data_IF_256082345264
#
_entry.id   IF_256082345264
#
_cell.length_a   1.000
_cell.length_b   1.000
_cell.length_c   1.000
_cell.angle_alpha   90.00
_cell.angle_beta   90.00
_cell.angle_gamma   90.00
#
_symmetry.space_group_name_H-M   'P 1'
#
loop_
_entity.id
_entity.type
_entity.pdbx_description
1 polymer ?
#
# COMPACT_ATOMS: atom_id res chain seq x y z
N UNK A 1 19.59 -2.55 -0.78
CA UNK A 1 18.86 -0.84 -0.63
C UNK A 1 19.50 -0.41 -1.95
N UNK A 2 18.32 0.72 -2.68
CA UNK A 2 18.77 1.76 -3.13
C UNK A 2 19.47 2.47 -2.72
N UNK A 3 20.90 2.63 -2.89
CA UNK A 3 21.26 3.46 -2.12
C UNK A 3 21.41 4.60 -2.94
N UNK A 4 20.68 6.04 -2.03
CA UNK A 4 20.72 7.27 -2.40
C UNK A 4 19.14 7.72 -1.78
N UNK A 5 18.34 7.21 -1.32
CA UNK A 5 16.79 7.81 -0.82
C UNK A 5 17.23 8.13 0.42
N UNK A 6 17.26 8.61 0.73
CA UNK A 6 17.10 8.71 2.41
C UNK A 6 15.77 9.05 2.74
N UNK A 7 14.87 8.01 3.43
CA UNK A 7 13.64 7.25 3.39
C UNK A 7 13.46 7.60 5.42
N UNK A 8 13.21 8.67 5.66
CA UNK A 8 13.18 8.93 7.39
C UNK A 8 12.12 8.35 7.68
N UNK A 9 11.59 7.22 8.01
CA UNK A 9 10.82 6.40 8.26
C UNK A 9 10.32 7.48 10.29
N UNK A 10 9.01 7.62 9.63
CA UNK A 10 8.59 8.46 10.83
C UNK A 10 7.54 7.09 12.09
N UNK A 11 8.38 6.55 12.19
CA UNK A 11 7.07 5.24 12.96
C UNK A 11 7.63 5.80 14.63
N UNK A 12 6.03 5.87 15.30
CA UNK A 12 6.23 6.81 16.70
C UNK A 12 6.25 5.43 17.75
N UNK A 13 6.78 5.82 18.29
CA UNK A 13 7.47 4.82 19.69
C UNK A 13 6.24 3.56 20.32
N UNK A 14 5.09 4.01 20.69
CA UNK A 14 4.39 3.28 20.89
C UNK A 14 3.45 2.37 20.04
N UNK A 15 3.64 2.36 18.64
CA UNK A 15 3.02 1.76 17.73
C UNK A 15 2.81 0.06 18.38
N UNK A 16 3.87 -0.66 18.39
CA UNK A 16 3.88 -1.85 18.91
C UNK A 16 3.47 -2.18 19.86
N UNK A 17 2.91 -1.75 21.07
CA UNK A 17 2.21 -1.76 21.71
C UNK A 17 0.80 -1.55 21.36
N UNK A 18 0.32 -0.43 20.77
CA UNK A 18 -0.79 -0.70 20.17
C UNK A 18 -1.06 -1.54 19.77
N UNK A 19 -0.36 -2.39 18.93
CA UNK A 19 -0.85 -2.94 17.97
C UNK A 19 -0.99 -4.31 18.60
N UNK A 20 -0.14 -4.56 19.57
CA UNK A 20 -0.54 -5.81 20.15
C UNK A 20 -1.67 -5.92 20.85
N UNK A 21 -2.04 -4.71 21.88
CA UNK A 21 -2.91 -4.37 22.54
C UNK A 21 -4.33 -4.85 21.70
N UNK A 22 -4.31 -4.10 20.78
CA UNK A 22 -5.45 -4.14 20.01
C UNK A 22 -5.53 -5.90 19.32
N UNK A 23 -5.03 -6.24 18.86
CA UNK A 23 -4.89 -7.73 18.58
C UNK A 23 -4.74 -8.15 19.17
N UNK A 24 -4.25 -8.17 20.76
CA UNK A 24 -4.97 -9.53 21.69
C UNK A 24 -6.88 -9.49 22.25
N UNK A 25 -7.11 -7.99 22.39
CA UNK A 25 -8.24 -7.80 22.39
C UNK A 25 -9.59 -8.18 21.46
N UNK A 26 -8.86 -7.94 20.35
CA UNK A 26 -9.26 -8.16 19.28
C UNK A 26 -9.58 -9.81 18.84
N UNK A 27 -8.68 -10.84 19.48
CA UNK A 27 -8.46 -12.31 19.60
C UNK A 27 -9.42 -12.47 19.99
N UNK A 28 -9.61 -12.27 21.50
CA UNK A 28 -10.43 -12.11 22.90
C UNK A 28 -11.85 -12.53 22.02
N UNK A 29 -12.68 -11.34 21.63
CA UNK A 29 -13.37 -10.88 21.30
C UNK A 29 -14.64 -11.74 20.24
N UNK A 30 -13.42 -11.90 19.09
CA UNK A 30 -13.60 -12.87 18.31
C UNK A 30 -13.89 -14.30 17.90
N UNK A 31 -13.26 -15.26 19.09
CA UNK A 31 -13.45 -16.30 19.72
C UNK A 31 -14.76 -16.74 19.36
N UNK A 32 -15.62 -16.60 19.14
CA UNK A 32 -17.26 -16.76 18.94
C UNK A 32 -17.23 -17.30 17.42
N UNK A 33 -17.16 -15.94 16.26
CA UNK A 33 -16.75 -15.74 15.37
C UNK A 33 -15.85 -17.35 14.60
N UNK A 34 -14.70 -17.48 15.07
CA UNK A 34 -13.84 -18.55 15.02
C UNK A 34 -14.04 -19.85 15.19
N UNK A 35 -15.17 -19.69 15.76
CA UNK A 35 -15.64 -21.45 16.06
C UNK A 35 -16.80 -21.54 15.13
N UNK A 36 -17.56 -20.35 14.80
CA UNK A 36 -18.83 -20.96 13.85
C UNK A 36 -18.05 -20.87 12.25
N UNK A 37 -17.15 -20.23 11.68
CA UNK A 37 -16.02 -20.19 10.75
C UNK A 37 -15.49 -21.54 10.31
N UNK A 38 -15.21 -21.82 11.69
CA UNK A 38 -14.07 -23.54 11.56
C UNK A 38 -14.79 -24.36 11.18
N UNK A 39 -16.47 -24.33 11.82
CA UNK A 39 -17.75 -25.57 11.72
C UNK A 39 -17.94 -24.83 10.39
N UNK A 40 -18.11 -24.19 10.16
CA UNK A 40 -18.93 -23.60 8.28
C UNK A 40 -17.96 -24.10 7.36
N UNK A 41 -16.52 -24.06 7.45
CA UNK A 41 -15.99 -24.36 6.71
C UNK A 41 -15.47 -25.69 6.15
N UNK A 42 -15.57 -26.40 7.69
CA UNK A 42 -15.71 -27.59 7.95
C UNK A 42 -16.50 -28.82 7.05
N UNK A 43 -17.58 -27.95 7.85
CA UNK A 43 -18.96 -28.71 6.58
C UNK A 43 -19.47 -28.77 5.22
N UNK A 44 -18.21 -27.53 4.89
CA UNK A 44 -18.28 -27.14 3.26
C UNK A 44 -17.63 -27.76 2.59
N UNK A 45 -16.45 -27.87 2.92
CA UNK A 45 -15.11 -28.43 2.06
C UNK A 45 -13.89 -28.73 3.17
N UNK A 46 -14.50 -29.35 4.44
CA UNK A 46 -13.32 -30.55 5.47
C UNK A 46 -12.44 -29.82 6.24
N UNK A 47 -11.28 -30.27 6.07
CA UNK A 47 -9.69 -29.69 6.54
C UNK A 47 -8.91 -29.40 5.03
N UNK A 48 -7.85 -28.76 5.31
CA UNK A 48 -7.72 -27.97 6.63
C UNK A 48 -8.50 -26.22 6.69
N UNK A 49 -9.09 -26.17 8.18
CA UNK A 49 -9.56 -24.62 8.38
C UNK A 49 -8.74 -23.26 7.99
N UNK A 50 -7.82 -23.65 8.62
CA UNK A 50 -6.63 -22.36 8.32
C UNK A 50 -6.22 -22.90 7.17
N UNK A 51 -5.48 -21.38 6.58
CA UNK A 51 -4.86 -21.69 5.17
C UNK A 51 -3.81 -20.15 5.63
N UNK A 52 -2.17 -21.18 4.83
CA UNK A 52 -1.26 -20.43 5.32
C UNK A 52 -0.74 -19.94 3.96
N UNK A 53 -0.10 -19.00 3.99
CA UNK A 53 0.64 -18.21 2.59
C UNK A 53 1.92 -17.22 3.19
N UNK A 54 3.11 -18.02 2.21
CA UNK A 54 4.53 -17.23 2.64
C UNK A 54 4.11 -15.78 1.80
N UNK A 55 4.53 -15.04 2.44
CA UNK A 55 4.45 -13.31 2.07
C UNK A 55 5.74 -12.76 2.88
N UNK A 56 6.21 -11.38 2.05
CA UNK A 56 7.37 -10.70 2.61
C UNK A 56 7.34 -9.36 3.38
N UNK A 57 7.81 -10.04 5.02
CA UNK A 57 7.94 -8.65 5.85
C UNK A 57 9.07 -7.64 6.01
N UNK A 58 8.79 -6.70 6.79
CA UNK A 58 9.85 -5.77 7.29
C UNK A 58 11.32 -6.45 6.33
N UNK A 59 11.81 -5.50 6.08
CA UNK A 59 13.42 -5.81 4.98
C UNK A 59 13.21 -7.25 4.46
N UNK A 60 12.12 -7.23 3.77
CA UNK A 60 11.95 -8.80 2.84
C UNK A 60 11.76 -9.85 3.63
N UNK A 61 12.06 -9.77 4.76
CA UNK A 61 12.09 -11.15 5.61
C UNK A 61 10.61 -12.24 5.44
N UNK A 62 10.85 -13.36 4.69
CA UNK A 62 9.35 -14.22 4.88
C UNK A 62 9.26 -14.32 6.09
N UNK A 63 7.60 -14.46 5.91
CA UNK A 63 7.21 -15.03 6.53
C UNK A 63 5.36 -15.79 6.56
N UNK A 64 4.87 -16.86 7.43
CA UNK A 64 3.62 -17.11 7.02
C UNK A 64 2.50 -16.57 7.36
N UNK A 65 1.72 -15.44 6.77
CA UNK A 65 0.16 -14.54 6.96
C UNK A 65 -0.54 -16.20 6.95
N UNK A 66 -1.51 -15.98 7.98
CA UNK A 66 -2.60 -16.94 8.45
C UNK A 66 -4.01 -16.17 7.83
N UNK A 67 -4.75 -17.35 7.10
CA UNK A 67 -6.13 -16.88 7.07
C UNK A 67 -6.95 -17.71 7.31
N UNK A 68 -8.46 -17.59 7.04
CA UNK A 68 -9.58 -18.85 6.98
C UNK A 68 -9.52 -19.40 5.72
N UNK A 69 -9.49 -20.27 5.46
CA UNK A 69 -9.25 -20.98 4.17
C UNK A 69 -10.69 -20.55 3.71
N UNK A 70 -10.68 -19.81 2.26
CA UNK A 70 -11.73 -19.44 1.60
C UNK A 70 -11.77 -19.95 0.14
N UNK A 71 -11.11 -20.85 -0.25
CA UNK A 71 -11.28 -21.51 -1.70
C UNK A 71 -11.33 -22.79 -1.45
N UNK A 72 -11.60 -23.71 -2.40
CA UNK A 72 -11.45 -25.33 -2.22
C UNK A 72 -10.18 -25.64 -1.95
N UNK A 73 -10.00 -26.76 -1.66
CA UNK A 73 -8.92 -27.44 -1.49
C UNK A 73 -8.19 -27.68 -2.92
N UNK A 74 -6.50 -27.26 -3.12
CA UNK A 74 -6.06 -27.64 -4.27
C UNK A 74 -6.27 -26.62 -5.61
N UNK A 75 -7.01 -25.08 -4.98
CA UNK A 75 -7.25 -23.86 -5.86
C UNK A 75 -6.10 -23.48 -6.26
N UNK A 76 -5.05 -23.74 -6.09
CA UNK A 76 -3.56 -23.04 -6.73
C UNK A 76 -2.98 -24.46 -7.92
N UNK A 77 -3.63 -25.86 -7.86
CA UNK A 77 -2.73 -26.79 -8.04
C UNK A 77 -2.44 -26.90 -9.65
N UNK A 78 -3.46 -25.95 -10.12
CA UNK A 78 -3.90 -26.02 -11.61
C UNK A 78 -2.95 -24.60 -12.53
N UNK A 79 -2.69 -23.57 -11.54
CA UNK A 79 -2.49 -22.71 -11.82
C UNK A 79 -1.46 -21.43 -11.47
N UNK A 80 -0.54 -22.48 -10.48
CA UNK A 80 0.20 -21.26 -9.15
C UNK A 80 -0.08 -20.54 -8.71
N UNK A 81 0.74 -19.54 -8.08
CA UNK A 81 0.53 -18.55 -7.22
C UNK A 81 -0.25 -17.09 -7.88
N UNK A 82 -1.71 -16.68 -7.93
CA UNK A 82 -2.06 -16.00 -9.10
C UNK A 82 -3.07 -14.91 -8.27
N UNK A 83 -3.39 -13.87 -8.59
CA UNK A 83 -4.20 -13.03 -7.59
C UNK A 83 -5.54 -13.66 -7.83
N UNK A 84 -6.23 -14.01 -7.03
CA UNK A 84 -7.86 -14.30 -7.08
C UNK A 84 -8.75 -12.73 -8.08
N UNK A 85 -9.75 -13.64 -8.43
CA UNK A 85 -10.47 -13.03 -9.86
C UNK A 85 -11.76 -12.29 -8.99
N UNK A 86 -12.35 -11.31 -9.60
CA UNK A 86 -13.57 -11.46 -9.21
C UNK A 86 -14.34 -12.58 -9.83
N UNK A 87 -15.23 -13.32 -8.54
CA UNK A 87 -16.58 -14.37 -9.05
C UNK A 87 -15.47 -15.31 -9.13
N UNK A 88 -14.45 -15.70 -8.91
CA UNK A 88 -13.27 -16.66 -9.02
C UNK A 88 -14.08 -17.83 -8.50
N UNK A 89 -14.59 -18.68 -9.60
CA UNK A 89 -14.75 -20.28 -9.33
C UNK A 89 -14.13 -21.26 -8.52
N UNK A 90 -12.90 -20.97 -7.58
CA UNK A 90 -12.50 -21.44 -6.93
C UNK A 90 -12.52 -20.96 -5.39
N UNK A 91 -13.22 -20.06 -5.33
CA UNK A 91 -13.80 -19.54 -3.68
C UNK A 91 -15.56 -20.24 -3.36
N UNK A 92 -15.18 -20.65 -2.44
CA UNK A 92 -16.67 -21.38 -1.88
C UNK A 92 -17.30 -20.53 -1.39
N UNK A 93 -18.77 -21.09 -1.09
CA UNK A 93 -20.21 -20.53 -0.41
C UNK A 93 -19.61 -20.01 0.59
N UNK A 94 -19.20 -20.67 1.66
CA UNK A 94 -18.92 -19.97 2.96
C UNK A 94 -17.70 -18.98 2.61
N UNK A 95 -16.82 -19.29 1.69
CA UNK A 95 -15.31 -18.68 1.29
C UNK A 95 -15.81 -17.16 0.58
N UNK A 96 -16.81 -16.91 -0.16
CA UNK A 96 -17.57 -15.84 -0.41
C UNK A 96 -17.98 -15.14 0.58
N UNK A 97 -18.71 -15.57 1.29
CA UNK A 97 -18.93 -14.76 2.99
C UNK A 97 -17.80 -13.71 3.65
N UNK A 98 -17.17 -14.99 3.92
CA UNK A 98 -16.21 -14.46 4.80
C UNK A 98 -14.95 -13.96 4.57
N UNK A 99 -15.14 -13.75 3.29
CA UNK A 99 -14.39 -12.49 1.79
C UNK A 99 -14.91 -11.11 1.94
N UNK A 100 -16.58 -11.26 1.73
CA UNK A 100 -16.62 -10.18 1.47
C UNK A 100 -16.88 -8.99 3.20
N UNK A 101 -17.02 -10.25 4.01
CA UNK A 101 -16.95 -9.34 5.29
C UNK A 101 -15.46 -9.61 5.90
N UNK A 102 -14.79 -10.05 5.39
CA UNK A 102 -13.06 -9.71 5.97
C UNK A 102 -12.90 -10.58 6.95
N UNK A 103 -13.51 -11.59 7.17
CA UNK A 103 -13.69 -12.52 8.29
C UNK A 103 -12.52 -13.75 8.00
N UNK A 104 -12.37 -14.04 6.76
CA UNK A 104 -11.23 -14.29 6.38
C UNK A 104 -9.74 -13.85 6.65
N UNK A 105 -9.60 -12.93 7.16
CA UNK A 105 -8.51 -12.04 7.49
C UNK A 105 -7.86 -12.30 9.12
N UNK A 106 -9.17 -12.35 10.02
CA UNK A 106 -9.12 -12.67 11.26
C UNK A 106 -7.47 -13.59 11.95
N UNK A 107 -7.37 -14.39 10.95
CA UNK A 107 -6.40 -15.01 11.62
C UNK A 107 -4.96 -14.50 11.82
N UNK A 108 -5.19 -13.34 10.96
CA UNK A 108 -3.61 -12.48 10.75
C UNK A 108 -3.35 -11.61 12.48
N UNK A 109 -4.65 -11.70 13.14
CA UNK A 109 -4.18 -10.83 14.42
C UNK A 109 -3.19 -11.96 14.87
N UNK A 110 -3.21 -13.43 15.01
CA UNK A 110 -1.81 -14.01 15.41
C UNK A 110 -0.39 -13.20 14.96
N UNK A 111 -0.66 -13.14 13.92
CA UNK A 111 0.59 -12.55 13.16
C UNK A 111 0.74 -11.16 13.44
N UNK A 112 -0.39 -10.71 14.13
CA UNK A 112 0.46 -9.07 14.51
C UNK A 112 0.73 -9.35 16.32
N UNK A 113 0.27 -10.34 16.69
CA UNK A 113 0.95 -10.34 17.94
C UNK A 113 1.92 -10.95 17.85
N UNK A 114 2.16 -11.95 16.80
CA UNK A 114 3.65 -12.62 16.43
C UNK A 114 4.90 -11.28 16.21
N UNK A 115 4.57 -9.99 15.69
CA UNK A 115 5.01 -9.04 15.12
C UNK A 115 5.46 -9.10 13.73
N UNK A 116 4.91 -10.20 12.75
CA UNK A 116 5.55 -10.26 11.60
C UNK A 116 4.73 -9.22 11.03
N UNK A 117 3.30 -8.45 11.18
CA UNK A 117 3.04 -7.72 10.61
C UNK A 117 2.22 -6.41 11.20
N UNK A 118 1.82 -5.57 11.21
CA UNK A 118 0.82 -4.40 12.33
C UNK A 118 -0.38 -4.27 11.90
N UNK A 119 -1.31 -3.47 12.48
CA UNK A 119 -2.54 -3.31 11.78
C UNK A 119 -2.39 -2.25 11.01
N UNK A 120 -1.89 -1.71 10.69
CA UNK A 120 -1.37 -0.82 9.55
C UNK A 120 -0.23 -0.39 8.67
N UNK A 121 -0.30 -0.68 7.53
CA UNK A 121 0.56 -0.55 7.13
C UNK A 121 0.69 -1.17 5.10
N UNK A 122 1.79 -1.05 4.45
CA UNK A 122 1.52 -1.89 2.95
C UNK A 122 1.05 -3.40 3.28
N UNK A 123 0.82 -3.64 2.22
CA UNK A 123 0.14 -5.19 2.21
C UNK A 123 1.27 -6.13 1.94
N UNK A 124 1.46 -6.98 2.77
CA UNK A 124 2.47 -7.83 2.21
C UNK A 124 2.11 -8.69 1.18
N UNK A 125 2.94 -8.97 0.54
CA UNK A 125 3.56 -9.32 -1.44
C UNK A 125 3.98 -10.85 -1.46
N UNK A 126 2.86 -11.72 -1.48
CA UNK A 126 3.85 -12.74 -2.15
C UNK A 126 5.42 -13.02 -2.75
N UNK A 127 6.28 -13.22 -2.14
CA UNK A 127 7.61 -13.65 -2.87
C UNK A 127 7.76 -13.03 -4.62
N UNK A 128 6.72 -14.60 -4.95
CA UNK A 128 7.02 -14.79 -6.59
C UNK A 128 6.52 -13.31 -7.12
N UNK A 129 5.15 -12.57 -6.88
CA UNK A 129 4.90 -11.30 -7.28
C UNK A 129 5.81 -10.35 -7.32
N UNK A 130 6.29 -10.07 -5.54
CA UNK A 130 7.11 -9.32 -5.85
C UNK A 130 8.54 -9.71 -6.78
N UNK A 131 8.58 -10.71 -6.60
CA UNK A 131 9.99 -10.22 -7.53
C UNK A 131 9.37 -9.95 -8.97
N UNK A 132 8.38 -10.45 -9.31
CA UNK A 132 7.70 -9.88 -10.69
C UNK A 132 7.79 -8.66 -10.99
N UNK A 133 7.38 -7.62 -9.70
CA UNK A 133 6.91 -6.35 -9.46
C UNK A 133 8.26 -5.71 -9.88
N UNK A 134 9.30 -6.34 -8.65
CA UNK A 134 10.75 -5.65 -8.67
C UNK A 134 11.28 -5.35 -9.96
N UNK A 135 11.38 -6.26 -11.18
CA UNK A 135 11.67 -6.30 -12.16
C UNK A 135 11.04 -5.20 -13.38
N UNK A 136 9.84 -4.89 -12.87
CA UNK A 136 9.44 -3.66 -13.64
C UNK A 136 9.60 -2.15 -13.18
N UNK A 137 9.60 -2.27 -11.46
CA UNK A 137 9.46 -1.27 -10.61
C UNK A 137 10.62 -1.55 -9.54
N UNK A 138 11.40 -1.15 -9.71
CA UNK A 138 12.91 -1.00 -9.11
C UNK A 138 12.70 -0.83 -7.60
N UNK A 139 11.80 0.05 -7.39
CA UNK A 139 11.35 1.00 -6.23
C UNK A 139 10.31 -0.07 -5.78
N UNK A 140 9.92 -0.90 -5.93
CA UNK A 140 8.52 -1.44 -5.15
C UNK A 140 9.30 -2.24 -3.90
N UNK A 141 11.00 -2.45 -3.65
CA UNK A 141 10.87 -2.64 -2.37
C UNK A 141 11.29 -1.93 -0.85
N UNK A 142 10.65 -0.44 -1.41
CA UNK A 142 10.88 0.46 -0.80
C UNK A 142 9.94 0.25 0.41
N UNK A 143 8.29 -0.50 -0.10
CA UNK A 143 7.64 -0.86 0.92
C UNK A 143 7.68 -1.71 2.06
N UNK A 144 8.81 -2.37 1.78
CA UNK A 144 9.10 -3.97 2.85
C UNK A 144 9.85 -2.79 3.52
N UNK A 145 10.35 -1.76 4.39
CA UNK A 145 11.48 -0.61 5.49
C UNK A 145 9.89 -0.87 6.31
N UNK A 146 8.97 -0.85 6.30
CA UNK A 146 8.31 -1.13 7.41
C UNK A 146 7.64 -1.92 7.25
N UNK A 147 7.10 -2.31 8.46
CA UNK A 147 5.68 -3.63 8.89
C UNK A 147 4.99 -3.71 7.98
N UNK A 148 4.57 -4.54 7.16
CA UNK A 148 3.58 -4.47 6.30
C UNK A 148 1.96 -4.58 7.16
N UNK A 149 1.29 -4.17 6.42
CA UNK A 149 -0.34 -3.89 7.22
C UNK A 149 -1.57 -4.79 6.81
N UNK A 150 -2.55 -5.64 7.71
CA UNK A 150 -3.85 -5.96 7.73
C UNK A 150 -4.48 -4.96 7.00
N UNK A 151 -4.45 -3.34 6.89
CA UNK A 151 -5.16 -2.88 6.61
C UNK A 151 -4.07 -1.40 6.20
N UNK A 152 -4.47 -0.79 5.39
CA UNK A 152 -3.36 0.92 4.49
C UNK A 152 -4.25 1.51 3.63
N UNK A 153 -3.50 2.53 3.57
CA UNK A 153 -4.34 3.27 2.21
C UNK A 153 -4.24 2.53 1.46
N UNK A 154 -3.38 1.57 0.19
CA UNK A 154 -3.56 1.35 -0.40
C UNK A 154 -4.82 -0.15 -0.73
N UNK A 155 -5.42 -0.22 0.80
CA UNK A 155 -5.97 -1.50 0.77
C UNK A 155 -7.40 -0.41 0.77
N UNK A 156 -7.03 1.06 1.54
CA UNK A 156 -8.72 1.82 1.70
C UNK A 156 -9.06 2.46 0.51
N UNK A 157 -8.25 2.82 0.07
CA UNK A 157 -8.65 3.73 -0.93
C UNK A 157 -8.24 3.34 -2.29
N UNK A 158 -7.48 2.38 -2.77
CA UNK A 158 -6.67 1.61 -3.77
C UNK A 158 -8.12 0.24 -4.38
N UNK A 159 -8.33 0.87 -5.65
CA UNK A 159 -9.18 -0.58 -6.24
C UNK A 159 -8.24 -1.49 -6.23
N UNK A 160 -9.31 -3.36 -6.85
CA UNK A 160 -8.60 -4.11 -7.00
C UNK A 160 -7.12 -4.41 -7.46
N UNK A 161 -7.54 -3.93 -9.21
CA UNK A 161 -7.25 -3.89 -10.25
C UNK A 161 -6.29 -3.01 -10.17
N UNK A 162 -6.18 -2.28 -9.00
CA UNK A 162 -4.50 -0.86 -9.04
C UNK A 162 -3.60 -1.62 -9.40
N UNK A 163 -2.96 -1.01 -10.07
CA UNK A 163 -1.37 -1.21 -10.80
C UNK A 163 -0.27 -1.26 -9.82
N UNK A 164 0.29 -2.12 -9.81
CA UNK A 164 1.50 -2.22 -8.40
C UNK A 164 2.11 -0.92 -8.37
N UNK A 165 2.11 0.22 -9.45
CA UNK A 165 3.00 1.15 -9.33
C UNK A 165 1.78 2.46 -8.33
N UNK A 166 0.68 2.43 -8.65
CA UNK A 166 -0.02 2.91 -7.74
C UNK A 166 -0.13 2.64 -6.52
N UNK A 167 -0.36 1.44 -6.47
CA UNK A 167 -0.14 0.34 -5.04
C UNK A 167 0.97 1.14 -4.46
N UNK A 168 2.11 1.02 -4.74
CA UNK A 168 3.38 1.37 -4.03
C UNK A 168 3.26 2.97 -3.63
N UNK A 169 2.84 4.07 -4.82
CA UNK A 169 2.70 5.60 -4.44
C UNK A 169 1.91 5.68 -2.79
N UNK A 170 0.51 5.01 -2.64
CA UNK A 170 -0.05 4.46 -1.27
C UNK A 170 0.83 4.33 -0.14
N UNK A 171 1.21 3.14 -0.40
CA UNK A 171 2.58 2.62 0.39
C UNK A 171 3.46 3.68 0.95
N UNK A 172 3.71 4.50 -0.35
CA UNK A 172 5.19 5.32 0.26
C UNK A 172 4.24 6.92 0.98
N UNK A 173 3.66 7.26 0.50
CA UNK A 173 2.69 8.26 1.60
C UNK A 173 2.35 7.93 2.37
N UNK A 174 1.99 6.78 2.81
CA UNK A 174 1.47 6.16 4.17
C UNK A 174 3.01 5.85 5.12
N UNK A 175 4.26 5.62 4.49
CA UNK A 175 5.39 5.14 5.28
C UNK A 175 5.44 6.73 5.50
N UNK A 176 6.02 7.67 4.55
CA UNK A 176 6.09 8.91 4.81
C UNK A 176 5.58 9.45 6.17
N UNK A 177 4.02 9.44 6.14
CA UNK A 177 3.59 10.11 6.94
C UNK A 177 2.85 9.58 8.00
N UNK A 178 3.59 8.41 8.86
CA UNK A 178 3.11 7.98 9.85
C UNK A 178 2.87 8.34 10.98
N UNK A 179 1.93 8.08 11.50
CA UNK A 179 1.13 9.02 12.63
C UNK A 179 0.19 7.83 13.58
N UNK A 180 0.63 8.00 14.92
CA UNK A 180 -0.90 7.32 15.33
C UNK A 180 -2.15 7.56 14.89
N UNK A 181 -2.59 8.82 14.87
CA UNK A 181 -3.72 9.23 14.35
C UNK A 181 -4.15 8.73 12.83
N UNK A 182 -3.02 9.09 11.64
CA UNK A 182 -3.58 8.23 10.72
C UNK A 182 -3.87 6.72 10.69
N UNK A 183 -2.86 6.04 11.68
CA UNK A 183 -3.30 4.42 12.01
C UNK A 183 -4.61 4.37 12.45
N UNK A 184 -5.14 5.06 13.59
CA UNK A 184 -6.94 5.14 13.82
C UNK A 184 -7.73 5.50 13.19
N UNK A 185 -7.81 6.32 12.14
CA UNK A 185 -8.18 7.00 11.12
C UNK A 185 -8.41 5.51 9.60
N UNK A 186 -7.15 4.66 9.84
CA UNK A 186 -7.04 3.78 8.62
C UNK A 186 -7.54 2.49 9.15
N UNK A 187 -7.68 2.19 10.43
CA UNK A 187 -8.28 0.82 11.03
C UNK A 187 -9.78 0.90 11.30
N UNK A 188 -10.01 2.64 12.04
CA UNK A 188 -11.46 2.47 11.86
C UNK A 188 -12.34 2.73 10.46
N UNK A 189 -11.77 3.48 9.23
CA UNK A 189 -12.05 3.28 8.17
C UNK A 189 -12.87 1.64 7.69
N UNK A 190 -11.71 1.08 8.07
CA UNK A 190 -11.48 -0.46 7.53
C UNK A 190 -12.63 -1.31 7.63
N UNK A 191 -12.28 -0.80 9.09
CA UNK A 191 -13.61 -1.64 9.79
C UNK A 191 -15.05 -1.33 9.48
N UNK A 192 -15.08 0.17 9.10
CA UNK A 192 -16.22 0.34 8.60
C UNK A 192 -16.92 -0.20 7.20
N UNK A 193 -15.60 0.05 6.49
CA UNK A 193 -15.84 -1.15 5.08
C UNK A 193 -16.04 -2.28 5.33
N UNK A 194 -15.55 -3.11 5.93
CA UNK A 194 -15.71 -4.46 6.63
C UNK A 194 -17.08 -4.49 7.47
N UNK A 195 -17.99 -3.92 8.16
CA UNK A 195 -19.20 -3.96 8.48
C UNK A 195 -19.99 -3.75 7.65
N UNK A 196 -19.96 -2.56 6.55
CA UNK A 196 -20.76 -2.68 5.67
C UNK A 196 -20.61 -3.39 4.48
N UNK A 197 -20.03 -4.25 4.61
CA UNK A 197 -20.00 -5.68 3.53
C UNK A 197 -19.56 -5.18 1.81
N UNK A 198 -18.40 -3.11 2.05
CA UNK A 198 -18.30 -2.91 1.17
C UNK A 198 -16.85 -2.91 0.46
N UNK A 199 -16.47 -4.25 0.90
CA UNK A 199 -14.96 -4.60 0.15
C UNK A 199 -15.01 -5.04 -1.60
N UNK A 200 -16.14 -5.67 -1.41
CA UNK A 200 -16.40 -5.77 -2.91
C UNK A 200 -17.20 -4.50 -3.43
N UNK A 201 -18.71 -4.40 -3.12
CA UNK A 201 -19.37 -3.03 -3.63
C UNK A 201 -18.67 -2.11 -4.01
N UNK A 202 -17.73 -1.88 -5.27
CA UNK A 202 -17.68 -0.96 -6.22
C UNK A 202 -18.62 0.56 -6.45
N UNK A 203 -18.55 1.13 -5.20
CA UNK A 203 -18.68 2.87 -5.45
C UNK A 203 -17.17 3.62 -4.94
N UNK A 204 -17.10 4.68 -5.89
CA UNK A 204 -15.93 5.85 -5.74
C UNK A 204 -16.09 6.10 -3.99
N UNK A 205 -15.23 5.10 -2.96
CA UNK A 205 -15.69 5.78 -1.68
C UNK A 205 -14.19 7.84 -2.06
N UNK A 206 -13.65 7.76 -2.51
CA UNK A 206 -13.52 8.78 -2.96
C UNK A 206 -14.33 10.22 -3.29
N UNK A 207 -15.65 9.59 -3.77
CA UNK A 207 -17.04 10.66 -4.18
C UNK A 207 -17.40 11.26 -2.27
N UNK A 208 -17.39 10.68 -1.07
CA UNK A 208 -18.06 10.55 0.10
C UNK A 208 -17.09 12.01 1.00
N UNK A 209 -15.71 11.66 0.64
CA UNK A 209 -14.73 12.74 1.82
C UNK A 209 -14.66 13.70 0.61
N UNK A 210 -14.59 14.23 -0.83
CA UNK A 210 -14.70 14.63 -1.95
C UNK A 210 -15.59 15.76 -1.83
N UNK A 211 -16.56 14.97 -2.06
CA UNK A 211 -17.86 15.79 -2.16
C UNK A 211 -18.47 16.75 -1.10
N UNK A 212 -18.57 16.32 -0.21
CA UNK A 212 -18.43 17.00 0.96
C UNK A 212 -17.62 18.26 1.62
N UNK A 213 -16.49 18.17 1.26
CA UNK A 213 -15.46 19.48 1.37
C UNK A 213 -15.61 20.36 0.21
N UNK A 214 -15.91 20.08 -0.53
CA UNK A 214 -16.26 20.71 -2.60
C UNK A 214 -17.22 21.60 -2.60
N UNK A 215 -18.17 21.55 -1.57
CA UNK A 215 -19.23 22.48 -1.85
C UNK A 215 -19.10 23.72 -0.43
N UNK A 216 -18.15 23.82 0.29
CA UNK A 216 -17.87 25.41 0.80
C UNK A 216 -16.80 24.95 1.10
N UNK A 217 -15.56 25.74 0.27
CA UNK A 217 -14.41 26.32 0.59
C UNK A 217 -13.27 25.76 0.62
N UNK A 218 -12.92 24.99 -0.81
CA UNK A 218 -11.60 24.62 -1.53
C UNK A 218 -11.85 25.29 -2.94
N UNK A 219 -11.20 26.18 -3.49
CA UNK A 219 -10.98 26.32 -4.83
C UNK A 219 -9.40 26.01 -4.10
N UNK A 220 -9.04 24.87 -5.30
CA UNK A 220 -7.55 24.58 -4.69
C UNK A 220 -6.53 25.58 -5.44
N UNK A 221 -5.93 26.51 -4.93
CA UNK A 221 -5.41 27.20 -5.22
C UNK A 221 -3.37 26.44 -4.31
N UNK A 222 -2.50 26.15 -5.48
CA UNK A 222 -1.56 25.43 -5.32
C UNK A 222 -1.70 24.20 -6.30
N UNK A 223 -0.94 24.38 -7.84
CA UNK A 223 -0.09 23.47 -7.93
C UNK A 223 0.13 22.33 -7.67
N UNK A 224 0.28 21.12 -7.77
CA UNK A 224 0.34 19.61 -6.73
C UNK A 224 1.72 19.33 -7.61
N UNK A 225 1.89 19.67 -8.59
CA UNK A 225 3.42 19.10 -9.24
C UNK A 225 4.17 20.50 -8.58
N UNK A 226 4.93 19.89 -7.27
CA UNK A 226 6.49 21.00 -7.36
C UNK A 226 7.41 20.67 -8.41
N UNK A 227 7.79 21.95 -8.81
CA UNK A 227 8.82 22.40 -10.45
C UNK A 227 10.00 21.11 -10.21
N UNK A 228 10.87 20.70 -11.06
CA UNK A 228 12.05 19.53 -10.49
C UNK A 228 12.78 20.35 -9.72
N UNK A 229 13.13 20.96 -9.72
CA UNK A 229 14.33 22.06 -8.90
C UNK A 229 14.08 21.71 -7.07
N UNK A 230 12.51 22.16 -6.84
CA UNK A 230 12.23 21.92 -5.57
C UNK A 230 11.93 20.35 -5.10
N UNK A 231 11.41 19.82 -6.06
CA UNK A 231 11.66 17.97 -5.94
C UNK A 231 12.95 17.88 -5.55
N UNK A 232 13.76 18.10 -6.41
CA UNK A 232 15.34 17.57 -6.11
C UNK A 232 16.18 18.24 -4.61
N UNK A 233 15.80 19.77 -4.18
CA UNK A 233 16.03 19.84 -2.96
C UNK A 233 15.58 19.28 -1.96
N UNK A 234 14.15 19.02 -1.89
CA UNK A 234 13.41 18.29 -0.68
C UNK A 234 14.05 17.23 -0.67
N UNK A 235 14.34 16.20 -1.59
CA UNK A 235 15.10 14.87 -1.56
C UNK A 235 16.47 15.22 -1.27
N UNK A 236 16.89 16.05 -1.11
CA UNK A 236 18.09 16.59 -0.61
C UNK A 236 19.22 16.31 -1.62
N UNK A 237 19.21 16.34 -2.80
CA UNK A 237 19.75 15.51 -3.60
C UNK A 237 20.78 16.42 -4.71
N UNK A 238 19.97 17.85 -4.71
CA UNK A 238 21.15 19.31 -4.74
C UNK A 238 20.60 20.50 -4.12
N UNK A 239 21.62 21.44 -3.91
CA UNK A 239 21.60 22.24 -3.05
C UNK A 239 20.60 23.65 -3.60
N UNK A 240 20.08 24.30 -2.78
CA UNK A 240 19.68 25.68 -3.33
C UNK A 240 21.00 26.65 -4.29
N UNK A 241 22.00 26.36 -4.12
CA UNK A 241 22.95 26.93 -4.71
C UNK A 241 23.20 26.59 -6.01
N UNK A 242 22.94 24.87 -5.91
CA UNK A 242 23.20 24.39 -7.53
C UNK A 242 22.12 24.54 -8.42
N UNK A 243 21.05 24.84 -8.04
CA UNK A 243 19.87 25.04 -8.59
C UNK A 243 19.86 26.38 -9.25
N UNK A 244 20.33 27.17 -8.12
CA UNK A 244 20.20 28.49 -8.87
C UNK A 244 21.21 28.64 -9.99
N UNK A 245 22.14 28.10 -9.97
CA UNK A 245 23.78 27.72 -11.23
C UNK A 245 23.34 27.25 -11.93
N UNK A 246 22.21 25.86 -11.65
CA UNK A 246 21.32 25.51 -13.04
C UNK A 246 20.55 26.27 -13.77
N UNK A 247 19.82 26.96 -13.01
CA UNK A 247 18.75 28.08 -13.70
C UNK A 247 19.57 29.55 -14.47
N UNK A 248 20.67 29.37 -14.11
CA UNK A 248 21.16 30.39 -14.83
C UNK A 248 21.79 30.08 -15.80
N UNK A 249 22.55 28.90 -16.17
CA UNK A 249 22.96 27.87 -17.23
C UNK A 249 22.24 27.66 -18.03
N UNK A 250 20.86 27.44 -17.73
CA UNK A 250 19.34 27.51 -18.69
C UNK A 250 19.08 28.49 -19.17
N UNK A 251 19.06 29.47 -18.59
CA UNK A 251 18.78 30.79 -19.41
C UNK A 251 19.55 30.96 -20.70
N UNK A 252 20.94 30.89 -20.15
CA UNK A 252 21.91 31.00 -21.23
C UNK A 252 21.93 30.18 -22.75
N UNK A 253 20.99 28.85 -22.42
CA UNK A 253 21.23 27.95 -23.47
C UNK A 253 19.54 27.47 -23.56
N UNK A 254 18.47 28.04 -23.35
CA UNK A 254 17.48 27.11 -23.96
C UNK A 254 17.05 25.93 -23.44
N UNK A 255 17.86 25.40 -22.46
CA UNK A 255 17.77 23.92 -22.29
C UNK A 255 16.17 23.63 -20.89
N UNK A 256 16.22 22.29 -20.85
CA UNK A 256 15.32 22.40 -19.57
C UNK A 256 16.44 21.81 -18.57
N UNK A 257 15.40 22.20 -17.11
CA UNK A 257 16.51 22.50 -16.27
C UNK A 257 16.62 21.18 -15.51
N UNK A 258 16.78 19.76 -15.76
CA UNK A 258 17.21 18.21 -15.58
C UNK A 258 18.28 18.38 -15.97
N UNK A 259 18.13 18.98 -17.50
CA UNK A 259 19.55 18.89 -19.03
C UNK A 259 20.43 19.83 -18.06
N UNK A 260 20.20 20.91 -17.64
CA UNK A 260 21.18 22.18 -17.16
C UNK A 260 21.80 21.40 -15.53
N UNK A 261 21.20 20.82 -14.82
CA UNK A 261 21.78 19.82 -13.92
C UNK A 261 22.76 18.97 -13.85
N UNK A 262 22.58 18.42 -15.20
CA UNK A 262 23.23 16.88 -15.36
C UNK A 262 24.56 17.39 -16.15
N UNK A 263 24.40 18.71 -17.00
CA UNK A 263 25.20 19.29 -17.71
C UNK A 263 26.41 19.58 -16.73
N UNK A 264 25.83 20.43 -15.51
CA UNK A 264 26.67 21.00 -14.65
C UNK A 264 27.35 20.24 -13.73
N UNK A 265 26.90 18.74 -13.93
CA UNK A 265 27.48 17.64 -12.92
C UNK A 265 26.71 17.51 -11.55
N UNK A 266 26.02 18.17 -10.99
CA UNK A 266 25.15 18.54 -10.06
C UNK A 266 23.90 17.29 -10.28
N UNK A 267 23.77 16.54 -11.12
CA UNK A 267 22.86 15.47 -11.26
C UNK A 267 23.43 13.93 -12.26
N UNK A 268 23.10 13.08 -11.72
CA UNK A 268 23.23 11.81 -13.04
C UNK A 268 21.96 11.86 -13.96
N UNK A 269 22.49 11.13 -15.38
CA UNK A 269 21.11 11.19 -16.10
C UNK A 269 19.82 9.92 -15.48
N UNK A 270 20.82 9.37 -14.58
CA UNK A 270 19.69 7.64 -13.84
C UNK A 270 18.86 8.29 -12.77
N UNK A 271 19.20 9.67 -12.04
CA UNK A 271 19.06 10.07 -11.01
C UNK A 271 17.69 11.26 -11.63
N UNK A 272 18.35 11.81 -12.04
CA UNK A 272 16.90 12.59 -13.66
C UNK A 272 15.96 11.98 -14.01
N UNK A 273 16.08 10.91 -14.61
CA UNK A 273 15.13 10.09 -15.23
C UNK A 273 13.77 9.25 -13.88
N UNK A 274 14.55 9.29 -12.96
CA UNK A 274 13.61 8.67 -11.78
C UNK A 274 12.76 9.81 -11.36
N UNK A 275 13.42 11.07 -10.99
CA UNK A 275 12.71 12.13 -10.96
C UNK A 275 11.52 12.69 -11.83
N UNK A 276 11.75 12.24 -13.32
CA UNK A 276 11.27 12.75 -14.10
C UNK A 276 10.03 11.57 -14.12
N UNK A 277 10.28 10.59 -14.35
CA UNK A 277 9.44 9.50 -13.91
C UNK A 277 8.42 9.35 -12.63
N UNK A 278 9.01 9.67 -11.56
CA UNK A 278 8.40 10.50 -10.36
C UNK A 278 7.39 11.66 -10.32
N UNK A 279 8.07 12.93 -11.69
CA UNK A 279 7.19 13.51 -12.32
C UNK A 279 5.55 13.34 -12.74
N UNK A 280 6.05 12.81 -13.88
CA UNK A 280 5.12 12.18 -14.79
C UNK A 280 3.70 11.24 -13.75
N UNK A 281 4.06 10.70 -13.14
CA UNK A 281 3.64 9.81 -11.97
C UNK A 281 2.61 10.49 -11.71
N UNK A 282 3.33 11.76 -10.96
CA UNK A 282 2.36 12.47 -9.73
C UNK A 282 1.92 13.68 -10.92
N UNK A 283 1.65 13.91 -11.78
CA UNK A 283 0.87 14.83 -13.49
C UNK A 283 -0.08 14.15 -13.97
N UNK A 284 -0.08 12.98 -13.85
CA UNK A 284 -1.35 12.07 -15.02
C UNK A 284 -2.39 11.77 -13.72
N UNK A 285 -2.54 12.41 -11.72
CA UNK A 285 -3.04 12.53 -11.14
C UNK A 285 -4.39 13.83 -11.32
N UNK A 286 -3.78 14.72 -12.31
CA UNK A 286 -4.30 15.98 -12.27
C UNK A 286 -5.07 15.87 -13.46
N UNK A 287 -5.13 14.94 -14.63
CA UNK A 287 -5.58 14.83 -15.66
C UNK A 287 -6.75 13.55 -16.05
N UNK A 288 -6.78 12.70 -14.80
CA UNK A 288 -7.20 11.46 -14.42
C UNK A 288 -8.78 11.49 -13.96
N UNK A 289 -9.45 12.20 -14.63
CA UNK A 289 -11.18 12.23 -14.85
C UNK A 289 -11.17 12.67 -16.65
N UNK A 290 -11.40 11.39 -17.27
CA UNK A 290 -11.23 12.12 -18.87
C UNK A 290 -10.80 10.97 -19.84
N UNK A 291 -11.16 9.71 -19.61
CA UNK A 291 -11.30 8.60 -20.71
C UNK A 291 -12.00 7.02 -20.24
#
# INVERSE_FOLDING_TARGET
MVKGLDFTVKEYAFKRIFDFSLALIGLIFSIPIWVIVAIAIWLEDGRPILYKQKRLGKHERPFWLFKFRSMVKNAEDSTGPVWAMENDPRVTKVGRFIRATAIDELPQLINILKGDISFVGPRAERPELAARFKRNIPAFALRTIVKPGLTGIAQVYGRYDTPPQHKLRYDLIYIKNQSFILDLKLILLSFWITFTGKWQSREDKLGVLVRKKTAKTMQPSISLVKPLGQLLIEANVITQEQLKEALAYQRGLGIKIGEALVKKGFLSNQVLNQFLQLQLIMREQEYGTGA
#
